data_IF_878624769087
#
_entry.id   IF_878624769087
#
_cell.length_a   1.000
_cell.length_b   1.000
_cell.length_c   1.000
_cell.angle_alpha   90.00
_cell.angle_beta   90.00
_cell.angle_gamma   90.00
#
_symmetry.space_group_name_H-M   'P 1'
#
loop_
_entity.id
_entity.type
_entity.pdbx_description
1 polymer ?
#
# COMPACT_ATOMS: atom_id res chain seq x y z
N UNK A 1 -0.63 -4.14 -38.70
CA UNK A 1 -1.95 -4.16 -38.11
C UNK A 1 -1.57 -4.67 -36.88
N UNK A 2 -1.37 -6.51 -36.94
CA UNK A 2 -1.13 -6.97 -35.38
C UNK A 2 -0.83 -6.03 -34.71
N UNK A 3 0.49 -5.15 -34.65
CA UNK A 3 1.03 -4.37 -33.60
C UNK A 3 0.48 -3.76 -32.92
N UNK A 4 -0.09 -2.80 -33.60
CA UNK A 4 -1.10 -1.57 -33.23
C UNK A 4 -2.49 -2.47 -32.57
N UNK A 5 -2.88 -3.42 -32.69
CA UNK A 5 -3.81 -4.18 -31.62
C UNK A 5 -3.04 -4.79 -30.30
N UNK A 6 -1.80 -5.31 -30.62
CA UNK A 6 -1.28 -5.61 -29.79
C UNK A 6 -1.05 -4.86 -28.33
N UNK A 7 -0.58 -3.28 -28.94
CA UNK A 7 -0.04 -2.43 -27.88
C UNK A 7 -1.20 -2.02 -27.97
N UNK A 8 -2.78 -1.76 -27.98
CA UNK A 8 -3.86 -1.42 -27.47
C UNK A 8 -4.18 -1.92 -26.59
N UNK A 9 -4.19 -3.49 -26.72
CA UNK A 9 -4.16 -4.75 -25.35
C UNK A 9 -3.42 -4.55 -24.29
N UNK A 10 -2.29 -3.89 -24.45
CA UNK A 10 -1.15 -4.19 -23.35
C UNK A 10 -1.35 -2.97 -23.00
N UNK A 11 -1.87 -1.57 -23.82
CA UNK A 11 -2.17 -0.43 -23.23
C UNK A 11 -3.45 -0.77 -21.93
N UNK A 12 -4.30 -1.35 -22.06
CA UNK A 12 -5.76 -1.56 -21.81
C UNK A 12 -5.49 -2.69 -20.26
N UNK A 13 -4.76 -3.41 -20.71
CA UNK A 13 -4.13 -4.09 -19.45
C UNK A 13 -3.21 -3.55 -18.43
N UNK A 14 -2.09 -2.57 -18.92
CA UNK A 14 -1.70 -1.44 -17.67
C UNK A 14 -2.85 -0.99 -17.14
N UNK A 15 -3.53 -0.20 -18.09
CA UNK A 15 -4.56 0.62 -17.48
C UNK A 15 -5.39 -0.24 -16.03
N UNK A 16 -6.15 -1.24 -16.28
CA UNK A 16 -6.38 -1.98 -15.48
C UNK A 16 -5.88 -2.40 -14.43
N UNK A 17 -4.50 -2.54 -14.66
CA UNK A 17 -3.15 -3.12 -13.31
C UNK A 17 -3.39 -1.90 -12.85
N UNK A 18 -3.30 -0.74 -13.25
CA UNK A 18 -3.00 0.32 -12.10
C UNK A 18 -3.98 1.33 -11.83
N UNK A 19 -4.95 1.09 -12.27
CA UNK A 19 -6.45 1.59 -11.29
C UNK A 19 -6.77 0.84 -9.99
N UNK A 20 -6.11 -0.97 -10.03
CA UNK A 20 -6.11 -1.48 -8.84
C UNK A 20 -5.20 -0.41 -7.05
N UNK A 21 -3.87 -0.02 -7.77
CA UNK A 21 -3.05 0.19 -7.08
C UNK A 21 -3.76 1.33 -5.95
N UNK A 22 -4.70 1.98 -5.81
CA UNK A 22 -5.43 2.94 -4.96
C UNK A 22 -6.09 2.60 -4.53
N UNK A 23 -7.21 1.34 -5.51
CA UNK A 23 -8.11 0.43 -4.75
C UNK A 23 -7.95 -0.19 -3.70
N UNK A 24 -6.45 -0.86 -3.89
CA UNK A 24 -6.00 -1.79 -2.83
C UNK A 24 -5.61 -1.31 -1.28
N UNK A 25 -4.99 0.48 -1.43
CA UNK A 25 -4.65 1.45 -0.18
C UNK A 25 -5.73 1.64 0.22
N UNK A 26 -7.08 2.24 -0.61
CA UNK A 26 -7.86 2.22 0.58
C UNK A 26 -8.68 1.47 1.07
N UNK A 27 -8.38 -0.22 0.46
CA UNK A 27 -8.93 -1.31 1.10
C UNK A 27 -8.11 -1.48 2.76
N UNK A 28 -6.86 -1.02 2.63
CA UNK A 28 -5.46 -1.17 3.69
C UNK A 28 -6.07 -0.44 4.95
N UNK A 29 -6.51 1.28 3.76
CA UNK A 29 -6.60 2.39 5.15
C UNK A 29 -7.51 1.67 6.16
N UNK A 30 -9.02 1.40 5.58
CA UNK A 30 -9.95 1.28 6.32
C UNK A 30 -9.77 -0.14 7.38
N UNK A 31 -8.70 -1.32 6.62
CA UNK A 31 -8.80 -2.17 7.70
C UNK A 31 -8.02 -1.24 8.87
N UNK A 32 -6.86 -0.80 8.41
CA UNK A 32 -5.76 -0.07 9.74
C UNK A 32 -6.87 0.58 10.67
N UNK A 33 -8.27 1.50 10.16
CA UNK A 33 -9.07 2.35 10.51
C UNK A 33 -10.09 1.60 11.70
N UNK A 34 -10.37 -0.07 11.33
CA UNK A 34 -11.32 -0.67 12.26
C UNK A 34 -10.03 -1.67 13.34
N UNK A 35 -9.03 -1.89 12.56
CA UNK A 35 -8.54 -2.61 13.85
C UNK A 35 -8.26 -1.81 14.89
N UNK A 36 -7.79 -0.10 14.50
CA UNK A 36 -7.30 0.66 15.30
C UNK A 36 -8.28 1.67 16.12
N UNK A 37 -10.01 1.24 16.12
CA UNK A 37 -10.93 1.42 16.41
C UNK A 37 -11.17 0.51 17.63
N UNK A 38 -11.14 -1.05 16.88
CA UNK A 38 -11.39 -2.16 17.90
C UNK A 38 -10.03 -2.02 19.27
N UNK A 39 -9.05 -1.89 18.77
CA UNK A 39 -8.38 -1.35 19.70
C UNK A 39 -8.20 -0.09 20.90
N UNK A 40 -8.95 0.83 19.99
CA UNK A 40 -9.42 2.05 21.12
C UNK A 40 -10.58 1.30 22.14
N UNK A 41 -11.61 0.43 21.41
CA UNK A 41 -12.63 -0.29 22.50
C UNK A 41 -11.96 -1.11 23.36
N UNK A 42 -11.32 -1.87 23.12
CA UNK A 42 -10.20 -2.22 24.06
C UNK A 42 -9.77 -1.65 25.09
N UNK A 43 -9.19 -0.50 24.72
CA UNK A 43 -8.31 0.39 25.65
C UNK A 43 -9.55 1.08 26.44
N UNK A 44 -10.69 1.22 26.45
CA UNK A 44 -11.33 2.28 26.80
C UNK A 44 -12.12 2.09 28.72
N UNK A 45 -12.38 1.02 29.07
CA UNK A 45 -11.58 0.68 30.35
C UNK A 45 -10.62 1.34 31.25
N UNK A 46 -9.58 1.06 30.54
CA UNK A 46 -8.35 1.26 30.68
C UNK A 46 -7.94 3.18 30.96
N UNK A 47 -8.26 3.39 30.00
CA UNK A 47 -8.25 4.88 29.39
C UNK A 47 -9.23 5.76 30.29
N UNK A 48 -10.49 5.00 31.14
CA UNK A 48 -11.11 5.66 31.97
C UNK A 48 -10.30 5.75 33.31
N UNK A 49 -9.41 4.66 33.50
CA UNK A 49 -8.87 4.19 35.06
C UNK A 49 -7.86 5.46 34.74
N UNK A 50 -7.14 5.50 33.67
CA UNK A 50 -5.47 6.46 33.65
C UNK A 50 -6.18 7.42 33.93
N UNK A 51 -7.76 8.36 33.26
CA UNK A 51 -7.69 9.67 33.08
C UNK A 51 -8.22 10.23 34.47
N UNK A 52 -8.86 9.22 35.21
CA UNK A 52 -8.70 9.36 36.79
C UNK A 52 -7.98 9.56 37.94
N UNK A 53 -6.58 8.82 37.48
CA UNK A 53 -5.36 8.33 38.20
C UNK A 53 -4.06 8.77 37.83
N UNK A 54 -4.15 9.11 36.66
CA UNK A 54 -3.01 9.11 35.46
C UNK A 54 -3.02 9.89 34.64
N UNK A 55 -3.75 11.40 35.14
CA UNK A 55 -4.18 12.29 33.82
C UNK A 55 -4.18 11.72 32.23
N UNK A 56 -4.93 11.11 31.80
CA UNK A 56 -5.25 10.05 30.78
C UNK A 56 -3.68 9.44 30.01
N UNK A 57 -2.58 9.35 31.03
CA UNK A 57 -1.51 8.73 30.69
C UNK A 57 -1.67 7.02 30.42
N UNK A 58 -2.00 6.22 29.41
CA UNK A 58 -2.00 4.54 29.48
C UNK A 58 -0.58 3.86 29.67
N UNK A 59 0.09 4.88 29.42
CA UNK A 59 1.72 4.15 29.69
C UNK A 59 2.43 4.13 31.26
N UNK A 60 1.69 5.27 31.99
CA UNK A 60 2.14 5.84 33.38
C UNK A 60 1.05 4.53 34.17
N UNK A 61 -0.11 4.53 33.62
CA UNK A 61 -1.09 3.18 34.14
C UNK A 61 -0.10 1.42 34.37
N UNK A 62 0.25 1.38 32.82
CA UNK A 62 0.65 0.54 32.40
C UNK A 62 2.05 0.16 33.42
N UNK A 63 3.38 0.98 33.80
CA UNK A 63 3.62 1.31 34.27
C UNK A 63 4.03 1.43 35.98
N UNK A 64 2.81 1.50 36.11
CA UNK A 64 2.15 1.58 37.98
C UNK A 64 1.78 0.30 37.89
N UNK A 65 1.28 -0.68 37.35
CA UNK A 65 1.00 -1.85 37.16
C UNK A 65 2.68 -3.09 37.31
N UNK A 66 3.13 -2.68 36.46
CA UNK A 66 4.30 -3.32 36.36
C UNK A 66 5.39 -3.17 37.43
N UNK A 67 5.28 -2.11 38.39
CA UNK A 67 6.28 -1.95 39.66
C UNK A 67 5.23 -2.04 41.31
N UNK A 68 3.70 -2.70 40.88
CA UNK A 68 3.22 -3.07 41.79
C UNK A 68 3.59 -4.62 42.79
N UNK A 69 3.96 -4.92 43.73
CA UNK A 69 4.03 -5.79 44.69
C UNK A 69 2.94 -6.80 44.28
N UNK A 70 1.65 -6.82 43.67
CA UNK A 70 0.62 -7.86 43.58
C UNK A 70 1.06 -8.72 41.93
N UNK A 71 1.07 -9.81 42.63
CA UNK A 71 1.47 -10.42 40.86
C UNK A 71 0.76 -10.98 39.84
N UNK A 72 -0.81 -10.69 40.52
CA UNK A 72 -1.92 -10.60 39.11
C UNK A 72 -1.28 -9.38 38.14
N UNK A 73 -1.53 -8.06 39.40
CA UNK A 73 -1.35 -6.58 38.88
C UNK A 73 0.35 -6.68 37.80
N UNK A 74 1.18 -6.97 38.05
CA UNK A 74 2.67 -7.42 37.12
C UNK A 74 2.01 -8.19 35.66
N UNK A 75 1.04 -9.08 36.21
CA UNK A 75 0.61 -10.05 34.90
C UNK A 75 -0.32 -9.27 34.32
N UNK A 76 -1.58 -8.91 34.33
CA UNK A 76 -1.75 -7.61 33.91
C UNK A 76 -1.24 -6.49 33.09
N UNK A 77 -0.12 -6.08 33.31
CA UNK A 77 0.83 -4.60 33.03
C UNK A 77 1.31 -5.81 31.84
N UNK A 78 1.42 -6.80 31.73
CA UNK A 78 1.89 -7.40 30.59
C UNK A 78 0.83 -7.38 29.14
N UNK A 79 -0.13 -7.66 29.84
CA UNK A 79 -1.48 -8.09 28.83
C UNK A 79 -2.02 -6.41 28.15
N UNK A 80 -2.45 -5.57 29.20
CA UNK A 80 -2.43 -4.49 29.00
C UNK A 80 -1.25 -3.62 28.24
N UNK A 81 -0.06 -3.74 28.32
CA UNK A 81 1.18 -3.08 27.88
C UNK A 81 1.27 -3.79 26.24
N UNK A 82 0.71 -4.68 25.71
CA UNK A 82 0.59 -5.29 24.65
C UNK A 82 -0.56 -4.27 23.76
N UNK A 83 -1.54 -4.40 24.34
CA UNK A 83 -2.81 -3.60 24.03
C UNK A 83 -2.21 -1.88 23.68
N UNK A 84 -1.84 -1.62 24.72
CA UNK A 84 -0.80 0.30 24.86
C UNK A 84 -0.37 -0.28 23.17
N UNK A 85 0.73 -1.10 23.07
CA UNK A 85 1.87 -0.71 22.12
C UNK A 85 0.95 -0.96 20.95
N UNK A 86 -0.04 -1.83 20.90
CA UNK A 86 -0.98 -1.87 19.96
C UNK A 86 -1.23 -1.24 19.19
N UNK A 87 -2.16 -0.77 20.04
CA UNK A 87 -2.51 0.78 19.71
C UNK A 87 -1.96 1.92 19.14
N UNK A 88 -0.57 2.14 19.93
CA UNK A 88 -0.05 3.18 19.56
C UNK A 88 0.47 3.16 18.36
N UNK A 89 0.98 1.30 17.48
CA UNK A 89 1.52 1.65 16.48
C UNK A 89 0.14 1.19 15.40
N UNK A 90 -0.79 1.38 15.50
CA UNK A 90 -2.17 1.52 14.32
C UNK A 90 -2.19 2.41 14.55
N UNK A 91 -2.37 3.60 15.50
CA UNK A 91 -2.63 5.05 14.96
C UNK A 91 -1.15 5.95 14.71
N UNK A 92 -0.21 5.35 14.52
CA UNK A 92 0.68 5.37 13.76
C UNK A 92 0.81 5.53 12.37
N UNK A 93 0.43 3.83 12.10
CA UNK A 93 -0.04 3.49 10.88
C UNK A 93 -1.68 4.37 10.12
N UNK A 94 -2.25 4.69 10.96
CA UNK A 94 -3.88 5.38 10.83
C UNK A 94 -3.07 6.67 9.94
N UNK A 95 -2.28 7.61 10.84
CA UNK A 95 -1.55 8.91 10.70
C UNK A 95 -0.86 8.38 9.11
N UNK A 96 -0.02 7.83 9.32
CA UNK A 96 0.83 7.73 7.71
C UNK A 96 -0.40 7.19 6.38
N UNK A 97 -1.37 6.47 6.88
CA UNK A 97 -2.39 6.52 5.91
C UNK A 97 -3.32 7.71 5.97
N UNK A 98 -3.59 9.04 6.51
CA UNK A 98 -3.88 10.38 6.71
C UNK A 98 -2.91 11.16 5.49
N UNK A 99 -2.00 10.84 5.05
CA UNK A 99 -0.95 11.47 4.13
C UNK A 99 -1.53 11.44 2.63
N UNK A 100 -0.86 12.49 1.97
CA UNK A 100 -1.39 12.07 0.58
C UNK A 100 -0.95 10.49 -0.39
N UNK A 101 -1.47 10.80 -1.35
CA UNK A 101 -2.01 9.26 -1.79
C UNK A 101 -0.24 8.21 -2.05
N UNK A 102 0.90 9.30 -2.63
CA UNK A 102 1.89 9.05 -2.65
C UNK A 102 2.71 8.64 -1.88
N UNK A 103 2.72 9.22 -0.14
CA UNK A 103 3.51 8.90 0.82
C UNK A 103 2.90 7.26 1.01
N UNK A 104 1.21 7.69 1.46
CA UNK A 104 0.66 6.31 1.82
C UNK A 104 1.31 4.93 1.11
N UNK A 105 1.52 5.24 -0.76
CA UNK A 105 2.01 4.35 -1.56
C UNK A 105 3.55 3.85 -0.90
N UNK A 106 4.10 5.06 -0.83
CA UNK A 106 5.78 4.70 -0.15
C UNK A 106 5.78 4.14 1.11
N UNK A 107 5.23 4.34 2.11
CA UNK A 107 4.81 3.41 3.58
C UNK A 107 4.20 2.52 3.19
N UNK A 108 3.17 2.12 2.44
CA UNK A 108 3.04 0.66 2.22
C UNK A 108 4.25 -0.08 1.19
N UNK A 109 4.95 0.28 1.04
CA UNK A 109 6.47 -0.19 -0.27
C UNK A 109 7.38 -0.58 1.13
N UNK A 110 7.22 0.22 1.86
CA UNK A 110 8.48 0.43 2.82
C UNK A 110 8.60 -0.17 4.74
N UNK A 111 7.05 0.00 5.21
CA UNK A 111 6.77 0.25 6.59
C UNK A 111 5.70 -0.51 6.57
N UNK A 112 4.75 -1.27 5.73
CA UNK A 112 3.52 -1.58 6.25
C UNK A 112 3.46 -3.19 7.23
N UNK A 113 2.66 -2.96 7.72
CA UNK A 113 2.73 -4.24 8.41
C UNK A 113 2.19 -5.32 7.55
N UNK A 114 3.10 -6.55 7.69
CA UNK A 114 2.95 -7.23 7.09
C UNK A 114 1.63 -8.53 7.04
N UNK A 115 1.23 -8.61 8.92
CA UNK A 115 0.04 -9.21 9.05
C UNK A 115 -1.07 -8.81 8.31
N UNK A 116 -1.29 -6.97 7.96
CA UNK A 116 -2.37 -6.32 7.48
C UNK A 116 -2.49 -6.59 6.64
N UNK A 117 -1.05 -6.39 5.90
CA UNK A 117 -0.75 -6.50 4.56
C UNK A 117 -1.25 -8.11 3.86
N UNK A 118 -0.81 -9.12 4.73
CA UNK A 118 -0.97 -10.63 4.46
C UNK A 118 -3.23 -10.70 4.26
N UNK A 119 -3.79 -10.18 5.50
CA UNK A 119 -5.04 -10.20 5.68
C UNK A 119 -5.43 -9.53 4.13
N UNK A 120 -4.89 -8.32 3.84
CA UNK A 120 -5.88 -7.28 2.86
C UNK A 120 -5.79 -8.31 1.53
N UNK A 121 -4.59 -9.01 1.03
CA UNK A 121 -4.59 -9.68 0.12
C UNK A 121 -5.07 -10.92 0.24
N UNK A 122 -5.10 -11.17 1.24
CA UNK A 122 -6.64 -12.53 1.39
C UNK A 122 -7.66 -12.31 1.07
N UNK A 123 -7.82 -11.13 1.92
CA UNK A 123 -9.66 -10.46 1.54
C UNK A 123 -9.73 -9.57 0.29
N UNK A 124 -8.38 -9.39 -0.61
CA UNK A 124 -8.90 -8.43 -1.71
C UNK A 124 -9.75 -9.08 -2.70
N UNK A 125 -10.80 -7.58 -2.77
CA UNK A 125 -11.58 -8.30 -4.28
C UNK A 125 -11.59 -7.21 -5.13
N UNK A 126 -11.40 -7.52 -6.41
CA UNK A 126 -11.03 -6.44 -7.50
C UNK A 126 -12.09 -5.79 -7.46
N UNK A 127 -11.79 -4.72 -7.26
CA UNK A 127 -13.00 -3.44 -7.15
C UNK A 127 -12.26 -2.37 -7.97
N UNK A 128 -13.07 -1.62 -9.01
CA UNK A 128 -12.38 -0.40 -9.83
C UNK A 128 -12.87 0.76 -9.21
N UNK A 129 -12.26 1.43 -8.49
CA UNK A 129 -12.31 2.35 -7.89
C UNK A 129 -12.17 3.75 -8.37
N UNK A 130 -13.56 4.28 -8.72
CA UNK A 130 -13.33 5.49 -10.02
C UNK A 130 -12.93 6.76 -9.35
N UNK A 131 -12.03 7.04 -8.93
CA UNK A 131 -10.93 7.92 -8.34
C UNK A 131 -10.10 8.64 -8.97
N UNK A 132 -10.12 10.23 -9.16
CA UNK A 132 -9.13 10.53 -10.13
C UNK A 132 -7.69 10.35 -9.72
N UNK A 133 -7.22 9.77 -8.64
CA UNK A 133 -5.81 9.32 -8.40
C UNK A 133 -5.66 7.83 -9.12
N UNK A 134 -6.68 7.16 -8.96
CA UNK A 134 -6.91 5.73 -9.99
C UNK A 134 -7.02 6.27 -11.34
N UNK A 135 -7.53 6.77 -11.84
CA UNK A 135 -7.41 7.04 -13.39
C UNK A 135 -6.00 7.87 -13.57
N UNK A 136 -5.17 8.81 -12.71
CA UNK A 136 -3.78 8.77 -13.12
C UNK A 136 -2.93 8.09 -12.98
N UNK A 137 -3.21 6.64 -11.92
CA UNK A 137 -2.16 5.29 -12.09
C UNK A 137 -2.20 4.65 -13.45
N UNK A 138 -3.45 4.45 -13.51
CA UNK A 138 -4.22 3.81 -14.76
C UNK A 138 -3.32 4.52 -15.83
N UNK A 139 -3.58 5.68 -16.55
CA UNK A 139 -3.17 6.44 -17.09
C UNK A 139 -1.39 6.35 -17.33
N UNK A 140 -0.66 6.30 -15.89
CA UNK A 140 0.93 6.38 -16.43
C UNK A 140 1.32 4.72 -15.75
N UNK A 141 0.51 4.22 -15.26
CA UNK A 141 0.54 2.24 -15.49
C UNK A 141 0.56 1.96 -17.28
N UNK A 142 -0.54 2.27 -17.82
CA UNK A 142 -0.46 2.56 -19.23
C UNK A 142 0.04 2.58 -19.95
N UNK A 143 1.02 3.84 -19.75
CA UNK A 143 1.73 4.83 -20.45
C UNK A 143 3.51 3.54 -20.12
N UNK A 144 3.36 3.68 -19.11
CA UNK A 144 4.75 2.75 -18.92
C UNK A 144 4.98 1.12 -19.60
N UNK A 145 3.96 0.32 -19.38
CA UNK A 145 3.85 -0.14 -19.81
C UNK A 145 3.56 -0.59 -21.36
N UNK A 146 3.14 0.33 -21.97
CA UNK A 146 3.50 0.89 -23.66
C UNK A 146 4.57 0.67 -23.98
N UNK A 147 5.55 1.88 -23.09
CA UNK A 147 6.56 1.97 -23.82
C UNK A 147 7.43 1.07 -23.10
N UNK A 148 7.58 0.27 -21.89
CA UNK A 148 8.48 -0.60 -22.13
C UNK A 148 8.43 -1.76 -22.70
N UNK A 149 7.10 -2.31 -23.25
CA UNK A 149 6.73 -3.02 -24.81
C UNK A 149 7.77 -2.86 -25.63
N UNK A 150 7.41 -1.00 -26.03
CA UNK A 150 8.07 -0.49 -27.03
C UNK A 150 9.64 -0.69 -27.49
N UNK A 151 10.43 -0.67 -25.86
CA UNK A 151 11.88 -0.47 -25.78
C UNK A 151 11.89 -2.02 -25.98
N UNK A 152 10.96 -3.45 -25.62
CA UNK A 152 11.56 -4.43 -25.65
C UNK A 152 11.35 -5.12 -26.63
N UNK A 153 10.60 -4.70 -27.77
CA UNK A 153 10.41 -4.70 -29.08
C UNK A 153 11.62 -4.39 -30.17
N UNK A 154 12.07 -2.90 -29.49
CA UNK A 154 12.84 -2.52 -30.16
C UNK A 154 14.62 -3.19 -30.05
N UNK A 155 14.65 -3.84 -28.89
CA UNK A 155 15.43 -4.22 -28.64
C UNK A 155 15.82 -5.66 -29.59
N UNK A 156 14.46 -6.52 -29.52
CA UNK A 156 14.56 -7.21 -30.12
C UNK A 156 14.71 -7.14 -31.79
N UNK A 157 14.12 -6.12 -32.21
CA UNK A 157 14.61 -5.75 -33.59
C UNK A 157 15.77 -5.47 -33.35
N UNK A 158 16.31 -4.49 -33.15
CA UNK A 158 18.40 -4.64 -32.61
C UNK A 158 18.91 -5.72 -32.89
N UNK A 159 18.76 -6.64 -31.83
CA UNK A 159 19.15 -7.44 -32.06
C UNK A 159 19.09 -8.78 -32.97
N UNK A 160 17.84 -8.69 -33.61
CA UNK A 160 17.50 -9.61 -34.78
C UNK A 160 17.62 -8.76 -36.20
N UNK A 161 17.87 -7.63 -36.00
CA UNK A 161 17.65 -6.71 -37.21
C UNK A 161 19.06 -6.11 -37.54
N UNK A 162 20.01 -6.29 -36.85
CA UNK A 162 21.25 -5.93 -36.96
C UNK A 162 22.01 -6.72 -38.34
N UNK A 163 21.07 -7.57 -38.85
CA UNK A 163 21.59 -8.52 -40.08
C UNK A 163 20.84 -7.88 -41.03
N UNK A 164 20.29 -6.42 -40.64
CA UNK A 164 19.41 -6.02 -42.40
C UNK A 164 19.92 -5.32 -42.44
N UNK A 165 20.98 -4.55 -42.77
CA UNK A 165 21.95 -3.31 -42.93
C UNK A 165 22.34 -3.61 -44.08
N UNK A 166 22.02 -3.76 -45.51
CA UNK A 166 22.74 -3.64 -46.82
C UNK A 166 21.83 -3.06 -48.15
N UNK A 167 21.58 -2.13 -48.22
CA UNK A 167 21.31 -1.44 -49.52
C UNK A 167 20.31 -2.18 -49.97
N UNK A 168 19.33 -0.48 -50.70
CA UNK A 168 19.35 0.06 -51.99
C UNK A 168 18.87 1.45 -51.73
N UNK A 169 20.21 2.33 -51.29
CA UNK A 169 20.37 3.52 -52.05
C UNK A 169 20.58 3.49 -53.73
N UNK A 170 19.78 4.60 -53.88
CA UNK A 170 19.72 5.05 -55.33
C UNK A 170 19.67 4.32 -56.53
N UNK A 171 18.71 4.98 -57.48
CA UNK A 171 18.64 4.93 -59.16
C UNK A 171 17.35 5.04 -59.69
N UNK A 172 16.76 5.97 -60.51
CA UNK A 172 17.49 7.21 -61.18
C UNK A 172 16.73 7.91 -61.52
N UNK A 173 16.77 9.48 -61.09
CA UNK A 173 16.50 10.69 -61.79
C UNK A 173 17.05 9.41 -63.81
N UNK A 174 15.56 10.25 -64.43
CA UNK A 174 15.03 10.97 -65.51
C UNK A 174 13.83 10.80 -66.22
#
# INVERSE_FOLDING_TARGET
>A
MFRSYLRLGLFALGLLLGVQVPGFIDDYAKRVEAHQLESERALTGFRQTAKRFFKDDLDALVAHYRVSDDSVMRSDAQSVGRLVERGHFLDAELRAMQGPWYAQVWHLTIAADSELLEETYAAYRYQVLLVPEAIAWGIVCALLLAWLVELLLLAIAWVFGAGQDTRTQTRHWR
#
